data_IF_868472163780
#
_entry.id   IF_868472163780
#
_cell.length_a   1.000
_cell.length_b   1.000
_cell.length_c   1.000
_cell.angle_alpha   90.00
_cell.angle_beta   90.00
_cell.angle_gamma   90.00
#
_symmetry.space_group_name_H-M   'P 1'
#
loop_
_entity.id
_entity.type
_entity.pdbx_description
1 polymer ?
#
# COMPACT_ATOMS: atom_id res chain seq x y z
N UNK A 1 1.46 -12.21 18.44
CA UNK A 1 1.95 -12.65 18.03
C UNK A 1 3.73 -12.08 17.24
N UNK A 2 4.71 -12.90 17.53
CA UNK A 2 5.60 -12.49 16.67
C UNK A 2 5.81 -12.89 14.58
N UNK A 3 6.12 -12.36 14.25
CA UNK A 3 6.27 -12.55 12.97
C UNK A 3 6.77 -14.15 12.79
N UNK A 4 7.48 -14.59 13.74
CA UNK A 4 8.34 -16.36 13.39
C UNK A 4 6.85 -16.92 14.27
N UNK A 5 5.97 -16.98 14.60
CA UNK A 5 4.54 -17.41 14.85
C UNK A 5 4.28 -17.46 13.64
N UNK A 6 3.80 -17.14 12.59
CA UNK A 6 3.05 -16.85 11.61
C UNK A 6 3.77 -17.71 10.34
N UNK A 7 4.92 -17.87 10.54
CA UNK A 7 5.60 -18.57 9.22
C UNK A 7 5.49 -20.26 9.61
N UNK A 8 5.33 -20.17 11.00
CA UNK A 8 5.53 -21.76 10.93
C UNK A 8 4.10 -22.85 10.94
N UNK A 9 2.86 -22.37 10.74
CA UNK A 9 1.99 -23.07 10.96
C UNK A 9 1.39 -22.85 9.44
N UNK A 10 2.00 -22.47 8.13
CA UNK A 10 1.50 -23.00 6.83
C UNK A 10 1.98 -24.32 6.07
N UNK A 11 2.13 -24.99 6.59
CA UNK A 11 3.16 -26.64 6.64
C UNK A 11 2.50 -27.90 7.45
N UNK A 12 1.12 -28.04 7.25
CA UNK A 12 0.30 -29.25 7.38
C UNK A 12 -0.70 -29.33 7.15
N UNK A 13 -1.58 -29.51 5.95
CA UNK A 13 -2.76 -30.56 5.88
C UNK A 13 -2.84 -30.96 4.71
N UNK A 14 -1.83 -32.40 4.54
CA UNK A 14 -2.22 -32.96 3.47
C UNK A 14 -3.53 -34.26 3.60
N UNK A 15 -3.80 -34.77 2.69
CA UNK A 15 -4.68 -36.19 2.76
C UNK A 15 -5.52 -36.50 3.40
N UNK A 16 -6.81 -36.45 3.41
CA UNK A 16 -7.67 -37.36 3.36
C UNK A 16 -9.47 -37.21 2.60
N UNK A 17 -9.36 -37.94 1.80
CA UNK A 17 -10.52 -38.21 0.71
C UNK A 17 -11.24 -38.48 1.39
N UNK A 18 -12.63 -38.62 0.71
CA UNK A 18 -13.80 -38.82 1.15
C UNK A 18 -15.05 -38.61 0.04
N UNK A 19 -15.53 -38.93 -0.36
CA UNK A 19 -16.42 -39.31 -1.52
C UNK A 19 -17.71 -38.63 -1.55
N UNK A 20 -18.17 -38.11 -2.70
CA UNK A 20 -19.67 -37.66 -2.94
C UNK A 20 -20.77 -38.71 -2.93
N UNK A 21 -21.90 -38.39 -2.53
CA UNK A 21 -22.75 -39.09 -3.92
C UNK A 21 -23.70 -36.90 -3.72
N UNK A 22 -23.90 -37.40 -5.34
CA UNK A 22 -25.39 -36.45 -5.81
C UNK A 22 -26.74 -36.51 -4.98
N UNK A 23 -26.91 -35.18 -4.85
CA UNK A 23 -28.55 -35.37 -5.11
C UNK A 23 -29.01 -34.48 -5.76
N UNK A 24 -29.31 -34.38 -6.76
CA UNK A 24 -30.36 -33.25 -7.84
C UNK A 24 -31.74 -33.85 -7.74
N UNK A 25 -32.24 -32.55 -7.49
CA UNK A 25 -33.89 -32.27 -7.35
C UNK A 25 -34.16 -30.95 -7.05
N UNK A 26 -34.94 -29.95 -7.74
CA UNK A 26 -35.70 -29.69 -8.37
C UNK A 26 -36.39 -28.38 -8.23
N UNK A 27 -36.13 -27.90 -9.04
CA UNK A 27 -37.94 -26.99 -9.48
C UNK A 27 -37.96 -26.00 -8.02
N UNK A 28 -38.25 -24.55 -8.81
CA UNK A 28 -39.09 -23.72 -9.07
C UNK A 28 -40.01 -23.37 -7.43
N UNK A 29 -39.26 -21.91 -6.91
CA UNK A 29 -40.15 -21.14 -5.87
C UNK A 29 -39.28 -20.05 -6.22
N UNK A 30 -39.73 -18.50 -6.22
CA UNK A 30 -38.81 -17.10 -5.99
C UNK A 30 -39.56 -17.20 -4.47
N UNK A 31 -38.30 -17.51 -3.85
CA UNK A 31 -37.76 -17.39 -2.19
C UNK A 31 -37.21 -16.50 -2.75
N UNK A 32 -36.90 -14.87 -2.11
CA UNK A 32 -36.53 -14.08 -1.41
C UNK A 32 -35.52 -14.77 -0.37
N UNK A 33 -34.33 -15.30 -0.80
CA UNK A 33 -33.52 -15.77 0.29
C UNK A 33 -33.04 -15.12 0.57
N UNK A 34 -33.10 -14.15 1.86
CA UNK A 34 -32.80 -13.09 2.93
C UNK A 34 -31.03 -13.70 2.23
N UNK A 35 -29.83 -13.73 1.41
CA UNK A 35 -28.49 -14.02 0.88
C UNK A 35 -27.67 -13.60 2.02
N UNK A 36 -26.81 -14.29 3.06
CA UNK A 36 -25.99 -13.61 3.84
C UNK A 36 -25.10 -12.45 2.57
N UNK A 37 -25.37 -11.27 3.23
CA UNK A 37 -24.51 -9.96 2.50
C UNK A 37 -22.98 -10.97 3.12
N UNK A 38 -22.00 -10.59 1.50
CA UNK A 38 -20.66 -10.85 1.95
C UNK A 38 -19.81 -9.94 1.30
N UNK A 39 -18.46 -9.72 1.45
CA UNK A 39 -17.58 -8.86 1.11
C UNK A 39 -16.21 -10.01 0.87
N UNK A 40 -15.37 -9.89 -0.33
CA UNK A 40 -13.97 -9.91 0.02
C UNK A 40 -13.14 -8.63 -0.36
N UNK A 41 -12.50 -8.28 0.74
CA UNK A 41 -11.38 -7.49 0.21
C UNK A 41 -9.72 -8.12 0.31
N UNK A 42 -8.89 -7.95 -0.61
CA UNK A 42 -8.13 -8.12 -1.18
C UNK A 42 -6.65 -6.92 -0.75
N UNK A 43 -6.04 -6.45 -0.08
CA UNK A 43 -5.29 -5.97 0.75
C UNK A 43 -3.72 -6.34 0.90
N UNK A 44 -2.97 -5.16 1.17
CA UNK A 44 -1.02 -4.91 1.52
C UNK A 44 -1.25 -5.94 3.04
N UNK A 45 -0.19 -6.34 3.19
CA UNK A 45 0.34 -7.40 4.49
C UNK A 45 -0.09 -6.18 5.96
N UNK A 46 -0.61 -6.19 7.08
CA UNK A 46 -0.35 -5.46 8.47
C UNK A 46 -1.15 -4.52 7.69
N UNK A 47 -2.04 -4.02 7.00
CA UNK A 47 -2.69 -3.27 6.27
C UNK A 47 -4.06 -2.84 7.05
N UNK A 48 -4.31 -3.65 8.13
CA UNK A 48 -5.45 -3.89 8.49
C UNK A 48 -5.63 -3.94 10.30
N UNK A 49 -5.66 -3.56 10.94
CA UNK A 49 -5.89 -4.25 12.71
C UNK A 49 -6.39 -5.26 12.92
N UNK A 50 -5.38 -6.52 13.31
CA UNK A 50 -6.72 -7.82 13.51
C UNK A 50 -6.81 -7.87 15.20
N UNK A 51 -7.56 -9.25 15.13
CA UNK A 51 -8.75 -9.30 16.18
C UNK A 51 -6.96 -10.14 17.19
N UNK A 52 -6.47 -9.34 17.84
CA UNK A 52 -5.25 -9.87 19.12
C UNK A 52 -4.96 -9.08 20.11
N UNK A 53 -4.87 -9.78 20.75
CA UNK A 53 -4.28 -9.70 22.33
C UNK A 53 -5.91 -8.80 23.31
N UNK A 54 -6.77 -9.20 23.05
CA UNK A 54 -7.78 -8.45 23.40
C UNK A 54 -9.08 -7.61 23.12
N UNK A 55 -8.19 -7.64 21.87
CA UNK A 55 -9.11 -6.80 21.30
C UNK A 55 -9.75 -6.93 19.86
N UNK A 56 -10.58 -6.29 19.54
CA UNK A 56 -11.59 -6.61 18.19
C UNK A 56 -11.13 -6.02 17.24
N UNK A 57 -10.48 -6.91 15.71
CA UNK A 57 -9.58 -6.15 14.79
C UNK A 57 -10.72 -5.05 13.59
N UNK A 58 -11.14 -4.90 12.92
CA UNK A 58 -11.82 -3.83 11.91
C UNK A 58 -12.66 -4.81 11.41
N UNK A 59 -12.14 -5.51 10.54
CA UNK A 59 -13.13 -6.97 10.06
C UNK A 59 -14.22 -7.54 11.28
N UNK A 60 -13.85 -7.99 12.47
CA UNK A 60 -14.70 -8.40 12.98
C UNK A 60 -15.63 -7.79 13.32
N UNK A 61 -15.50 -6.11 13.93
CA UNK A 61 -16.29 -5.31 14.45
C UNK A 61 -17.47 -5.13 13.25
N UNK A 62 -16.92 -5.27 11.94
CA UNK A 62 -17.59 -4.44 10.84
C UNK A 62 -18.56 -5.50 10.59
N UNK A 63 -18.38 -7.23 10.83
CA UNK A 63 -19.08 -8.53 10.77
C UNK A 63 -20.08 -7.89 12.01
N UNK A 64 -19.93 -7.50 12.64
CA UNK A 64 -20.22 -7.62 14.00
C UNK A 64 -21.51 -6.27 14.16
N UNK A 65 -21.46 -5.47 13.72
CA UNK A 65 -22.40 -4.25 13.77
C UNK A 65 -22.97 -4.50 12.05
N UNK A 66 -22.75 -4.99 11.38
CA UNK A 66 -23.46 -4.66 9.91
C UNK A 66 -24.10 -6.07 9.35
N UNK A 67 -23.51 -7.38 10.19
CA UNK A 67 -23.97 -9.11 9.68
C UNK A 67 -23.23 -9.48 8.43
N UNK A 68 -22.80 -8.42 7.62
CA UNK A 68 -21.96 -8.98 6.52
C UNK A 68 -20.98 -10.24 6.89
N UNK A 69 -20.73 -11.20 6.02
CA UNK A 69 -19.59 -11.62 6.57
C UNK A 69 -18.63 -11.05 5.46
N UNK A 70 -17.09 -11.09 5.71
CA UNK A 70 -16.36 -10.50 5.44
C UNK A 70 -14.85 -11.43 5.29
N UNK A 71 -14.40 -11.71 4.29
CA UNK A 71 -13.14 -12.56 3.54
C UNK A 71 -11.92 -11.58 3.62
N UNK A 72 -10.93 -11.38 4.37
CA UNK A 72 -9.91 -10.72 4.59
C UNK A 72 -8.37 -11.09 3.65
N UNK A 73 -8.08 -10.82 2.90
CA UNK A 73 -6.52 -11.36 2.44
C UNK A 73 -5.26 -10.06 2.42
N UNK A 74 -4.42 -10.83 2.46
CA UNK A 74 -3.18 -9.76 2.34
C UNK A 74 -2.64 -10.53 0.65
N UNK A 75 -3.13 -9.94 -0.55
CA UNK A 75 -2.79 -10.67 -1.41
C UNK A 75 -1.64 -9.83 -2.20
N UNK A 76 -1.48 -8.49 -1.71
CA UNK A 76 -0.45 -7.56 -2.55
C UNK A 76 0.93 -8.10 -1.97
N UNK A 77 2.08 -8.28 -2.61
CA UNK A 77 3.48 -7.88 -2.58
C UNK A 77 4.20 -6.38 -3.52
N UNK A 78 3.59 -6.37 -4.80
CA UNK A 78 3.78 -5.18 -5.73
C UNK A 78 2.56 -4.78 -6.38
N UNK A 79 2.30 -4.17 -6.79
CA UNK A 79 1.70 -3.26 -7.70
C UNK A 79 1.61 -3.98 -9.10
N UNK A 80 2.80 -4.03 -9.84
CA UNK A 80 2.81 -4.65 -11.12
C UNK A 80 2.55 -6.07 -11.32
N UNK A 81 3.08 -6.67 -9.81
CA UNK A 81 2.86 -8.15 -10.29
C UNK A 81 1.53 -8.61 -9.44
N UNK A 82 0.71 -7.82 -8.50
CA UNK A 82 -0.84 -7.86 -8.85
C UNK A 82 -1.86 -7.38 -9.93
N UNK A 83 -1.53 -6.58 -10.34
CA UNK A 83 -1.70 -6.28 -12.29
C UNK A 83 -1.48 -7.39 -13.10
N UNK A 84 -0.65 -7.88 -12.86
CA UNK A 84 -0.44 -9.52 -13.52
C UNK A 84 -0.80 -10.20 -13.71
N UNK A 85 -1.35 -10.61 -12.09
CA UNK A 85 -2.39 -11.53 -11.56
C UNK A 85 -4.08 -11.18 -12.45
N UNK A 86 -4.36 -9.92 -12.30
CA UNK A 86 -5.33 -9.77 -12.78
C UNK A 86 -5.55 -9.54 -14.30
N UNK A 87 -4.91 -8.96 -14.86
CA UNK A 87 -5.10 -7.86 -16.14
C UNK A 87 -5.55 -9.23 -16.84
N UNK A 88 -5.34 -10.68 -17.29
CA UNK A 88 -5.88 -11.74 -18.16
C UNK A 88 -6.89 -12.53 -17.63
N UNK A 89 -7.87 -11.58 -16.49
CA UNK A 89 -9.24 -11.56 -16.29
C UNK A 89 -10.21 -10.30 -16.80
N UNK A 90 -9.55 -8.91 -16.32
CA UNK A 90 -10.08 -8.00 -16.59
C UNK A 90 -10.17 -7.48 -17.96
N UNK A 91 -9.04 -7.87 -18.39
CA UNK A 91 -8.39 -7.66 -19.71
C UNK A 91 -9.42 -8.66 -21.15
N UNK A 92 -10.04 -9.34 -20.14
CA UNK A 92 -10.91 -10.54 -21.10
C UNK A 92 -12.33 -10.09 -20.46
N UNK A 93 -12.56 -9.00 -19.99
CA UNK A 93 -14.15 -8.77 -19.63
C UNK A 93 -14.33 -9.33 -18.61
N UNK A 94 -13.66 -10.50 -17.74
CA UNK A 94 -14.24 -11.06 -16.60
C UNK A 94 -14.33 -10.41 -15.73
N UNK A 95 -14.76 -10.61 -14.71
CA UNK A 95 -14.47 -10.26 -12.65
C UNK A 95 -13.75 -11.42 -12.37
N UNK A 96 -12.89 -10.85 -11.28
CA UNK A 96 -11.86 -10.88 -10.50
C UNK A 96 -13.03 -11.39 -9.26
N UNK A 97 -12.52 -12.32 -7.97
CA UNK A 97 -12.90 -12.50 -6.59
C UNK A 97 -12.98 -11.30 -6.02
N UNK A 98 -11.82 -10.16 -6.01
CA UNK A 98 -12.11 -9.40 -5.23
C UNK A 98 -13.48 -8.27 -5.03
N UNK A 99 -13.88 -8.11 -4.20
CA UNK A 99 -14.98 -6.59 -4.29
C UNK A 99 -14.52 -5.75 -3.86
N UNK A 100 -13.34 -5.94 -3.42
CA UNK A 100 -12.39 -4.09 -2.78
C UNK A 100 -11.21 -4.41 -3.33
N UNK A 101 -10.42 -3.99 -3.92
CA UNK A 101 -8.84 -4.28 -3.96
C UNK A 101 -7.79 -2.72 -3.27
N UNK A 102 -6.77 -2.78 -2.71
CA UNK A 102 -6.03 -1.66 -2.77
C UNK A 102 -5.08 -0.99 -3.55
N UNK A 103 -5.14 -0.79 -4.56
CA UNK A 103 -3.80 -0.42 -5.33
C UNK A 103 -3.66 0.99 -4.99
N UNK A 104 -1.88 1.40 -5.34
CA UNK A 104 -1.85 2.47 -4.98
C UNK A 104 -2.37 3.90 -5.98
N UNK A 105 -1.96 4.82 -6.34
CA UNK A 105 -2.96 5.84 -6.59
C UNK A 105 -2.52 5.62 -8.52
N UNK A 106 -1.20 5.52 -8.53
CA UNK A 106 -1.17 5.81 -9.95
C UNK A 106 -1.55 4.64 -10.68
N UNK A 107 -2.07 2.92 -9.90
CA UNK A 107 -2.13 2.38 -10.13
C UNK A 107 -3.49 1.86 -10.38
N UNK A 108 -4.07 2.85 -9.60
CA UNK A 108 -5.73 2.91 -9.60
C UNK A 108 -6.43 3.99 -10.58
N UNK A 109 -5.57 5.07 -10.80
CA UNK A 109 -5.58 5.49 -12.18
C UNK A 109 -5.36 5.05 -13.51
N UNK A 110 -4.09 3.78 -13.46
CA UNK A 110 -4.50 2.37 -14.77
C UNK A 110 -5.51 2.08 -14.48
N UNK A 111 -6.28 1.48 -13.74
CA UNK A 111 -7.37 0.67 -13.63
C UNK A 111 -8.48 1.64 -14.46
N UNK A 112 -8.94 2.50 -13.90
CA UNK A 112 -9.27 3.82 -13.94
C UNK A 112 -9.81 3.85 -15.92
N UNK A 113 -8.81 4.52 -15.95
CA UNK A 113 -8.56 4.69 -17.34
C UNK A 113 -8.75 3.66 -18.68
N UNK A 114 -8.14 1.95 -17.69
CA UNK A 114 -8.68 0.86 -19.02
C UNK A 114 -10.24 0.54 -18.90
N UNK A 115 -10.77 1.35 -17.64
CA UNK A 115 -12.63 0.81 -17.50
C UNK A 115 -12.77 -0.13 -16.93
N UNK A 116 -11.41 -0.77 -16.12
CA UNK A 116 -11.83 -2.14 -15.28
C UNK A 116 -12.27 -1.47 -13.73
N UNK A 117 -12.68 -0.60 -13.57
CA UNK A 117 -13.50 -0.66 -12.29
C UNK A 117 -14.93 -0.06 -12.60
N UNK A 118 -15.76 -0.14 -11.44
CA UNK A 118 -16.93 -0.06 -11.32
C UNK A 118 -17.08 1.63 -9.98
N UNK A 119 -18.08 2.27 -10.48
CA UNK A 119 -18.28 3.47 -9.92
C UNK A 119 -18.55 2.79 -8.23
N UNK A 120 -17.89 3.78 -6.87
CA UNK A 120 -18.65 4.01 -5.68
C UNK A 120 -19.93 3.91 -5.34
N UNK A 121 -20.64 3.41 -4.71
CA UNK A 121 -22.12 4.02 -4.88
C UNK A 121 -22.17 4.91 -3.45
N UNK A 122 -22.17 6.03 -4.02
CA UNK A 122 -21.60 7.07 -2.68
C UNK A 122 -22.87 7.71 -1.58
N UNK A 123 -23.69 7.44 -2.66
CA UNK A 123 -25.55 7.45 -1.34
C UNK A 123 -24.83 6.81 -0.40
N UNK A 124 -24.38 5.12 -0.34
CA UNK A 124 -24.34 4.54 0.50
C UNK A 124 -23.01 4.29 1.72
N UNK A 125 -22.31 5.98 1.32
CA UNK A 125 -20.91 6.11 1.75
C UNK A 125 -21.32 7.36 2.81
N UNK A 126 -21.99 7.84 3.74
CA UNK A 126 -22.13 9.13 4.19
C UNK A 126 -21.29 9.57 4.31
N UNK A 127 -20.22 8.87 5.12
CA UNK A 127 -19.30 8.86 5.77
C UNK A 127 -17.93 9.59 4.60
N UNK A 128 -18.10 9.74 3.60
CA UNK A 128 -17.27 10.13 2.39
C UNK A 128 -16.99 11.52 2.30
N UNK A 129 -18.09 12.24 3.22
CA UNK A 129 -17.84 13.36 3.98
C UNK A 129 -16.18 13.84 4.91
N UNK A 130 -15.76 12.76 5.56
CA UNK A 130 -14.83 12.72 6.03
C UNK A 130 -13.49 12.73 5.39
N UNK A 131 -13.45 12.79 4.38
CA UNK A 131 -11.90 12.88 3.50
C UNK A 131 -11.46 13.90 3.55
N UNK A 132 -9.86 14.20 3.89
CA UNK A 132 -9.15 14.85 3.88
C UNK A 132 -9.15 15.94 2.33
N UNK A 133 -9.49 17.06 2.33
CA UNK A 133 -9.31 18.13 1.23
C UNK A 133 -8.63 17.50 0.72
N UNK A 134 -7.28 17.28 0.71
CA UNK A 134 -6.21 16.71 -0.16
C UNK A 134 -6.25 15.68 -1.37
N UNK A 135 -7.18 14.92 -0.85
CA UNK A 135 -7.70 13.36 -1.40
C UNK A 135 -9.56 13.96 -2.11
N UNK A 136 -9.43 15.02 -2.07
CA UNK A 136 -11.23 15.10 -2.80
C UNK A 136 -10.69 15.65 -4.23
N UNK A 137 -11.48 14.48 -5.17
CA UNK A 137 -11.50 14.65 -6.38
C UNK A 137 -9.74 14.52 -6.90
N UNK A 138 -8.63 13.50 -6.86
CA UNK A 138 -7.17 13.30 -6.57
C UNK A 138 -6.92 13.30 -8.11
N UNK A 139 -6.17 13.99 -8.50
CA UNK A 139 -5.60 13.76 -10.23
C UNK A 139 -5.46 12.16 -10.65
N UNK A 140 -5.78 11.25 -10.33
CA UNK A 140 -5.80 10.21 -10.35
C UNK A 140 -7.63 9.37 -10.78
N UNK A 141 -8.44 10.59 -9.95
CA UNK A 141 -9.65 9.72 -10.31
C UNK A 141 -10.33 11.57 -9.79
N UNK A 142 -10.12 12.26 -11.00
CA UNK A 142 -10.87 13.73 -10.90
C UNK A 142 -12.30 13.94 -10.64
N UNK A 143 -13.16 12.76 -10.99
CA UNK A 143 -14.31 12.97 -10.46
C UNK A 143 -14.67 12.23 -9.51
N UNK A 144 -13.62 11.78 -9.05
CA UNK A 144 -13.88 11.39 -7.22
C UNK A 144 -14.89 10.04 -7.54
N UNK A 145 -15.31 9.45 -8.11
CA UNK A 145 -16.52 8.09 -8.53
C UNK A 145 -15.97 7.37 -8.06
N UNK A 146 -14.67 6.65 -8.80
CA UNK A 146 -13.95 5.37 -8.81
C UNK A 146 -13.48 5.18 -7.86
N UNK A 147 -12.61 5.66 -6.81
CA UNK A 147 -11.59 5.37 -5.73
C UNK A 147 -12.36 6.09 -4.60
N UNK A 148 -12.06 5.50 -3.35
CA UNK A 148 -11.69 6.28 -1.84
C UNK A 148 -10.41 5.85 -1.35
N UNK A 149 -9.59 6.91 -0.94
CA UNK A 149 -8.27 6.69 -0.50
C UNK A 149 -8.24 5.69 0.92
N UNK A 150 -7.34 5.58 0.48
CA UNK A 150 -7.55 4.07 1.93
C UNK A 150 -6.17 4.45 3.19
N UNK A 151 -5.15 4.75 2.98
CA UNK A 151 -3.82 4.95 3.68
C UNK A 151 -2.82 5.60 3.01
N UNK A 152 -2.39 6.71 3.57
CA UNK A 152 -0.93 7.52 2.66
C UNK A 152 0.24 7.07 3.16
N UNK A 153 0.92 7.30 2.81
CA UNK A 153 2.64 7.26 3.11
C UNK A 153 3.45 8.21 2.42
N UNK A 154 4.78 7.89 3.27
CA UNK A 154 6.30 8.47 2.68
C UNK A 154 6.99 7.70 2.52
N UNK A 155 7.70 7.47 1.51
CA UNK A 155 8.82 6.95 1.22
C UNK A 155 10.20 7.35 1.66
N UNK A 156 10.99 7.03 1.97
CA UNK A 156 12.32 7.63 2.14
C UNK A 156 13.29 6.49 2.60
N UNK A 157 14.30 6.84 3.44
CA UNK A 157 15.42 6.06 3.54
C UNK A 157 15.14 5.11 5.28
N UNK A 158 15.07 4.19 5.24
CA UNK A 158 14.87 3.31 6.05
C UNK A 158 16.53 2.29 6.75
N UNK A 159 16.55 2.21 7.98
CA UNK A 159 17.94 1.75 7.97
C UNK A 159 18.17 1.43 9.21
N UNK A 160 19.28 0.37 9.57
CA UNK A 160 19.98 -0.49 10.71
C UNK A 160 20.96 0.46 11.05
N UNK A 161 20.40 1.45 11.98
CA UNK A 161 21.56 1.49 13.14
C UNK A 161 23.00 0.95 13.54
N UNK A 162 22.68 -0.23 14.28
CA UNK A 162 24.07 -1.20 14.21
C UNK A 162 24.69 -1.54 12.70
N UNK A 163 24.33 -1.76 11.82
CA UNK A 163 25.00 -1.95 10.21
C UNK A 163 25.38 -0.73 9.94
N UNK A 164 24.70 0.55 9.84
CA UNK A 164 25.12 1.97 9.19
C UNK A 164 26.44 2.35 10.17
N UNK A 165 26.69 2.32 11.77
CA UNK A 165 26.57 2.89 12.29
C UNK A 165 27.02 4.45 12.55
N UNK A 166 26.12 4.91 11.84
CA UNK A 166 25.68 6.27 11.93
C UNK A 166 24.24 6.66 11.19
N UNK A 167 24.16 7.96 11.59
CA UNK A 167 22.66 8.12 11.13
C UNK A 167 22.61 8.37 9.68
N UNK A 168 21.38 8.34 8.83
CA UNK A 168 21.47 8.45 7.27
C UNK A 168 20.58 9.59 7.70
N UNK A 169 20.76 10.68 6.15
CA UNK A 169 20.57 12.03 6.38
C UNK A 169 19.93 12.02 4.99
N UNK A 170 21.20 11.63 3.80
CA UNK A 170 20.54 12.31 2.16
C UNK A 170 20.41 10.93 1.67
N UNK A 171 19.80 10.98 0.52
CA UNK A 171 19.79 9.85 -0.55
C UNK A 171 21.05 9.67 -1.41
N UNK A 172 22.31 10.83 -1.27
CA UNK A 172 23.71 10.46 -1.58
C UNK A 172 24.01 9.28 -0.12
N UNK A 173 23.87 8.99 0.54
CA UNK A 173 23.99 8.05 1.54
C UNK A 173 23.46 6.31 1.00
N UNK A 174 22.77 6.52 -0.06
CA UNK A 174 22.64 4.73 -0.21
C UNK A 174 23.94 4.63 -1.35
N UNK A 175 24.57 5.62 -1.52
CA UNK A 175 25.47 5.46 -2.92
C UNK A 175 26.42 5.19 -2.52
N UNK A 176 27.07 5.56 -0.87
CA UNK A 176 28.22 5.74 -0.37
C UNK A 176 29.10 4.06 -0.50
N UNK A 177 30.18 4.27 -0.77
CA UNK A 177 30.95 2.71 -0.85
C UNK A 177 30.93 1.92 0.37
N UNK A 178 30.57 3.07 1.23
CA UNK A 178 31.00 1.83 2.86
C UNK A 178 29.78 0.86 2.93
N UNK A 179 29.08 1.37 2.26
CA UNK A 179 27.48 0.25 2.45
C UNK A 179 27.43 -0.27 0.95
N UNK A 180 28.19 -0.75 0.37
CA UNK A 180 28.62 -1.64 -0.86
C UNK A 180 27.93 -2.95 -0.30
N UNK A 181 27.02 -3.42 -1.69
CA UNK A 181 26.03 -4.75 -1.37
C UNK A 181 25.25 -5.03 -0.55
N UNK A 182 25.22 -4.03 0.33
CA UNK A 182 23.97 -3.73 1.71
C UNK A 182 22.99 -2.46 1.65
N UNK A 183 22.85 -2.27 0.14
CA UNK A 183 21.68 -1.15 -0.21
C UNK A 183 20.48 -2.13 -0.65
N UNK A 184 19.12 -2.05 -0.21
CA UNK A 184 17.94 -2.26 -0.96
C UNK A 184 17.63 -1.25 -1.73
N UNK A 185 16.85 -1.66 -2.34
CA UNK A 185 15.60 -0.53 -3.80
C UNK A 185 14.60 -1.19 -3.45
N UNK A 186 13.76 -0.32 -3.65
CA UNK A 186 12.18 -1.18 -4.08
C UNK A 186 12.03 -0.93 -5.38
N UNK A 187 11.08 -2.30 -5.87
CA UNK A 187 10.57 -2.46 -6.83
C UNK A 187 9.57 -1.55 -7.32
N UNK A 188 9.06 -0.72 -6.51
CA UNK A 188 8.00 0.23 -6.81
C UNK A 188 9.15 1.82 -7.65
N UNK A 189 8.95 1.62 -8.23
CA UNK A 189 9.69 2.47 -9.73
C UNK A 189 9.43 3.88 -9.18
N UNK A 190 8.74 4.43 -9.17
CA UNK A 190 7.98 5.83 -8.79
C UNK A 190 8.73 6.41 -7.44
N UNK A 191 9.29 5.68 -6.33
CA UNK A 191 9.30 5.56 -5.57
C UNK A 191 11.02 5.54 -5.46
N UNK A 192 11.51 4.31 -5.92
CA UNK A 192 12.77 4.27 -6.32
C UNK A 192 13.31 5.56 -7.01
N UNK A 193 12.87 5.73 -7.99
CA UNK A 193 13.58 6.67 -9.21
C UNK A 193 12.66 8.00 -8.53
N UNK A 194 11.94 8.27 -8.21
CA UNK A 194 11.79 9.37 -7.37
C UNK A 194 12.56 10.02 -6.27
N UNK A 195 12.82 8.87 -5.33
CA UNK A 195 13.81 9.32 -4.64
C UNK A 195 15.12 9.57 -4.94
N UNK A 196 15.81 8.86 -5.84
CA UNK A 196 16.76 9.22 -6.65
C UNK A 196 17.06 10.77 -7.44
N UNK A 197 15.46 10.83 -7.87
CA UNK A 197 15.75 12.56 -8.56
C UNK A 197 15.57 13.55 -7.59
N UNK A 198 15.13 13.36 -6.70
CA UNK A 198 15.40 14.21 -5.15
C UNK A 198 17.09 14.61 -4.82
N UNK A 199 17.36 13.76 -4.90
CA UNK A 199 18.79 13.16 -4.71
C UNK A 199 19.36 13.90 -5.22
N UNK A 200 19.30 14.55 -6.70
CA UNK A 200 19.72 14.79 -7.65
C UNK A 200 19.42 16.64 -8.11
N UNK A 201 18.45 16.85 -7.22
CA UNK A 201 17.83 17.99 -7.35
C UNK A 201 16.75 18.06 -8.35
N UNK A 202 16.03 16.88 -9.07
CA UNK A 202 14.95 16.75 -9.93
C UNK A 202 13.74 16.65 -9.00
N UNK A 203 12.72 17.84 -9.62
CA UNK A 203 11.33 17.21 -8.44
C UNK A 203 10.60 16.42 -9.56
N UNK A 204 10.48 15.16 -8.86
CA UNK A 204 9.65 13.65 -9.39
C UNK A 204 8.18 14.55 -10.14
N UNK A 205 7.72 15.30 -9.29
CA UNK A 205 6.33 15.65 -9.52
C UNK A 205 6.23 16.56 -11.10
N UNK A 206 7.34 16.84 -11.53
CA UNK A 206 7.31 17.56 -12.62
C UNK A 206 7.76 16.58 -13.69
N UNK A 207 8.00 15.67 -13.94
CA UNK A 207 8.54 14.68 -14.73
C UNK A 207 7.47 14.79 -15.77
N UNK A 208 7.58 14.53 -17.20
CA UNK A 208 6.67 14.47 -18.42
C UNK A 208 7.55 13.40 -19.39
N UNK A 209 8.47 13.18 -19.06
CA UNK A 209 9.22 12.16 -20.51
C UNK A 209 10.54 11.56 -19.32
N UNK A 210 10.51 10.31 -20.53
CA UNK A 210 11.90 9.51 -19.70
C UNK A 210 13.31 10.13 -19.23
N UNK A 211 13.03 10.96 -20.46
CA UNK A 211 14.84 12.26 -20.50
C UNK A 211 14.57 13.24 -19.24
N UNK A 212 13.64 13.60 -19.02
CA UNK A 212 13.52 14.30 -17.44
C UNK A 212 13.80 13.67 -16.14
N UNK A 213 13.73 11.92 -16.10
CA UNK A 213 14.59 11.32 -15.11
C UNK A 213 15.47 10.18 -15.36
N UNK A 214 16.39 10.39 -16.79
CA UNK A 214 17.07 9.95 -17.32
C UNK A 214 18.39 9.99 -16.09
N UNK A 215 18.85 11.29 -15.47
CA UNK A 215 20.17 11.23 -14.73
C UNK A 215 19.69 10.21 -13.46
N UNK A 216 18.40 9.91 -13.16
CA UNK A 216 18.12 8.80 -12.00
C UNK A 216 18.31 7.82 -12.09
N UNK A 217 18.09 7.01 -13.77
CA UNK A 217 17.93 5.61 -14.01
C UNK A 217 19.53 5.47 -14.43
N UNK A 218 20.07 6.50 -15.09
CA UNK A 218 21.63 6.30 -15.17
C UNK A 218 22.35 5.97 -13.39
N UNK A 219 22.07 6.91 -12.56
CA UNK A 219 22.69 6.60 -11.54
C UNK A 219 22.08 5.42 -10.87
N UNK A 220 21.06 5.14 -10.81
CA UNK A 220 20.47 3.23 -10.47
C UNK A 220 21.27 2.20 -11.49
N UNK A 221 21.37 2.33 -12.46
CA UNK A 221 21.95 1.39 -13.61
C UNK A 221 23.67 1.31 -13.19
N UNK A 222 24.54 1.90 -12.62
CA UNK A 222 25.57 2.34 -12.57
C UNK A 222 25.62 1.86 -11.14
N UNK A 223 24.78 2.05 -10.38
CA UNK A 223 24.77 1.69 -8.64
C UNK A 223 24.91 0.11 -8.97
N UNK A 224 23.73 -0.38 -9.69
CA UNK A 224 23.96 -1.41 -10.14
C UNK A 224 25.23 -2.28 -10.43
N UNK A 225 25.50 -1.95 -11.18
CA UNK A 225 26.43 -2.67 -12.13
C UNK A 225 27.76 -2.42 -10.96
N UNK A 226 27.72 -1.60 -10.54
CA UNK A 226 29.15 -1.05 -9.08
C UNK A 226 28.54 -2.47 -8.10
N UNK A 227 27.53 -3.54 -8.13
CA UNK A 227 27.50 -3.98 -7.09
C UNK A 227 26.96 -3.00 -5.64
N UNK A 228 26.38 -1.54 -5.91
CA UNK A 228 26.24 -1.30 -4.43
C UNK A 228 25.18 -1.59 -4.02
N UNK A 229 23.73 -2.23 -4.78
CA UNK A 229 22.40 -2.83 -5.03
C UNK A 229 22.48 -4.07 -4.61
N UNK A 230 22.12 -4.60 -3.26
CA UNK A 230 21.69 -5.88 -2.69
C UNK A 230 20.91 -6.57 -3.92
N UNK A 231 19.50 -6.14 -3.68
CA UNK A 231 18.64 -6.71 -4.11
C UNK A 231 17.33 -5.44 -4.48
N UNK A 232 16.56 -5.67 -5.37
CA UNK A 232 15.26 -5.10 -5.41
C UNK A 232 14.41 -5.88 -4.96
N UNK A 233 13.17 -5.24 -3.64
CA UNK A 233 12.38 -5.58 -2.99
C UNK A 233 10.93 -5.06 -3.18
N UNK A 234 9.95 -6.07 -2.69
CA UNK A 234 8.84 -5.47 -2.47
C UNK A 234 8.59 -5.02 -1.05
N UNK A 235 7.12 -5.34 -0.48
CA UNK A 235 6.80 -4.91 0.72
C UNK A 235 8.15 -6.34 1.65
N UNK A 236 8.72 -7.14 1.20
CA UNK A 236 9.63 -7.51 1.93
C UNK A 236 11.35 -7.68 2.33
N UNK A 237 11.69 -6.02 2.08
CA UNK A 237 12.71 -5.63 2.26
C UNK A 237 12.40 -5.39 3.70
N UNK A 238 11.59 -6.00 4.83
CA UNK A 238 11.61 -5.47 5.60
C UNK A 238 12.67 -6.61 6.87
N UNK A 239 12.21 -7.46 6.45
CA UNK A 239 13.25 -8.73 6.94
C UNK A 239 14.81 -8.52 6.63
N UNK A 240 15.24 -8.21 5.97
CA UNK A 240 16.82 -8.16 5.30
C UNK A 240 17.21 -6.66 6.05
N UNK A 241 16.45 -5.75 6.38
CA UNK A 241 16.80 -4.76 7.14
C UNK A 241 16.82 -4.91 8.56
N UNK A 242 15.31 -5.77 9.15
CA UNK A 242 15.60 -6.52 10.73
C UNK A 242 16.92 -7.12 10.83
N UNK A 243 17.24 -8.33 9.46
CA UNK A 243 18.48 -9.27 10.07
C UNK A 243 19.90 -8.32 9.42
N UNK A 244 20.11 -6.92 9.52
CA UNK A 244 21.05 -6.01 9.00
C UNK A 244 21.53 -7.09 7.32
N UNK A 245 21.46 -7.50 6.82
CA UNK A 245 21.51 -8.01 5.56
C UNK A 245 21.75 -6.37 4.60
N UNK A 246 20.46 -5.18 4.70
CA UNK A 246 20.58 -4.04 4.15
C UNK A 246 21.29 -3.50 5.76
N UNK A 247 21.84 -2.43 5.08
CA UNK A 247 22.17 -1.25 6.19
C UNK A 247 21.28 -0.44 5.80
N UNK A 248 21.04 0.09 4.99
CA UNK A 248 19.72 1.09 4.26
C UNK A 248 19.21 0.52 2.92
N UNK A 249 17.95 0.83 3.03
CA UNK A 249 17.05 1.01 1.66
C UNK A 249 15.87 1.80 1.75
N UNK A 250 15.52 1.73 0.32
CA UNK A 250 14.47 2.85 0.22
C UNK A 250 13.30 2.10 1.14
N UNK A 251 12.13 2.51 1.90
CA UNK A 251 11.38 2.16 2.65
C UNK A 251 10.20 2.84 3.06
N UNK A 252 8.78 2.49 3.40
CA UNK A 252 7.45 3.70 3.54
C UNK A 252 7.91 3.30 5.25
N UNK A 253 7.72 4.55 5.19
CA UNK A 253 7.48 5.14 6.90
C UNK A 253 6.54 4.69 7.86
N UNK A 254 5.05 3.93 7.43
CA UNK A 254 4.29 3.14 8.62
C UNK A 254 5.22 1.50 8.60
N UNK A 255 5.82 0.87 7.87
CA UNK A 255 6.15 -0.61 8.04
C UNK A 255 7.28 -0.06 8.92
N UNK A 256 8.64 0.71 8.69
CA UNK A 256 9.39 1.13 9.69
C UNK A 256 9.36 1.53 11.20
N UNK A 257 8.06 2.56 11.30
CA UNK A 257 7.22 2.26 12.50
C UNK A 257 6.53 1.46 13.21
N UNK A 258 6.20 0.26 12.41
CA UNK A 258 5.79 -1.13 12.98
C UNK A 258 6.69 -2.11 13.04
N UNK A 259 8.06 -1.50 12.98
CA UNK A 259 9.22 -2.40 12.71
C UNK A 259 9.99 -2.01 13.98
N UNK A 260 9.57 -0.26 14.21
CA UNK A 260 10.25 0.36 15.08
C UNK A 260 9.91 -0.23 16.94
N UNK A 261 8.77 -0.89 16.77
CA UNK A 261 8.23 -1.54 17.86
C UNK A 261 9.04 -2.44 18.49
N UNK A 262 9.55 -3.41 18.03
CA UNK A 262 10.52 -4.91 18.05
C UNK A 262 11.86 -4.69 17.56
N UNK A 263 12.30 -3.54 16.81
CA UNK A 263 13.58 -3.46 16.43
C UNK A 263 13.76 -2.42 16.40
N UNK A 264 14.49 -1.69 17.40
CA UNK A 264 14.73 -0.30 17.60
C UNK A 264 16.05 0.13 16.97
N UNK A 265 16.45 -0.89 16.82
CA UNK A 265 17.69 -0.21 15.90
C UNK A 265 17.77 0.02 14.35
N UNK A 266 16.59 -0.74 14.25
CA UNK A 266 15.53 -0.04 12.43
C UNK A 266 15.14 1.63 12.94
N UNK A 267 15.46 2.30 11.66
CA UNK A 267 14.80 3.81 11.80
C UNK A 267 14.49 3.86 10.46
N UNK A 268 13.87 4.84 10.11
CA UNK A 268 13.74 6.35 9.01
C UNK A 268 13.41 7.50 9.26
N UNK A 269 14.18 8.02 7.95
CA UNK A 269 14.31 9.13 7.60
C UNK A 269 13.44 9.56 6.60
N UNK A 270 12.94 10.84 6.47
CA UNK A 270 12.84 11.87 5.19
C UNK A 270 14.00 12.70 4.60
N UNK A 271 14.76 12.29 3.64
CA UNK A 271 16.31 12.78 3.31
C UNK A 271 16.21 14.13 3.66
N UNK A 272 16.92 14.91 3.79
CA UNK A 272 17.20 16.33 3.92
C UNK A 272 16.92 16.85 1.91
N UNK A 273 16.88 16.33 1.09
CA UNK A 273 16.36 16.48 0.01
C UNK A 273 15.23 16.74 -0.23
N UNK A 274 14.31 15.57 0.61
CA UNK A 274 12.76 15.34 0.56
C UNK A 274 12.05 13.98 0.60
N UNK A 275 11.67 13.76 0.60
CA UNK A 275 10.70 12.32 0.41
C UNK A 275 9.29 12.06 -0.82
N UNK A 276 9.01 10.58 -1.08
CA UNK A 276 8.07 10.59 -2.17
C UNK A 276 7.28 10.49 -1.45
N UNK A 277 5.45 10.92 -1.80
CA UNK A 277 4.41 10.82 -0.99
C UNK A 277 3.79 10.01 -1.53
N UNK A 278 2.74 8.88 -1.47
CA UNK A 278 1.77 7.90 -2.00
C UNK A 278 0.90 8.03 -1.29
N UNK A 279 -0.35 7.68 -2.02
CA UNK A 279 -1.62 6.65 -1.49
C UNK A 279 -1.95 5.88 -1.89
N UNK A 280 -2.70 5.21 -1.24
CA UNK A 280 -3.43 3.56 -1.91
C UNK A 280 -4.46 4.24 -1.53
N UNK A 281 -5.64 3.20 -2.39
CA UNK A 281 -7.15 3.31 -2.29
C UNK A 281 -8.04 2.38 -2.66
N UNK A 282 -8.49 2.86 -2.49
CA UNK A 282 -9.89 1.26 -2.55
C UNK A 282 -11.03 1.65 -3.51
N UNK A 283 -10.89 0.28 -4.36
CA UNK A 283 -11.21 0.67 -5.55
C UNK A 283 -12.69 -0.65 -5.66
N UNK A 284 -13.38 -0.36 -6.20
CA UNK A 284 -14.24 -1.97 -7.21
C UNK A 284 -14.35 -2.01 -8.71
N UNK A 285 -13.36 -3.47 -8.56
CA UNK A 285 -13.41 -3.86 -9.39
C UNK A 285 -14.52 -4.13 -10.50
N UNK A 286 -13.96 -4.21 -12.18
CA UNK A 286 -15.48 -4.29 -12.98
C UNK A 286 -16.56 -5.44 -12.41
N UNK A 287 -17.51 -5.25 -12.74
CA UNK A 287 -18.74 -6.43 -12.89
C UNK A 287 -18.28 -7.03 -11.32
N UNK A 288 -18.13 -6.39 -10.07
CA UNK A 288 -18.16 -6.56 -8.59
C UNK A 288 -19.84 -6.64 -8.26
N UNK A 289 -19.70 -8.13 -7.57
CA UNK A 289 -21.50 -8.27 -7.48
C UNK A 289 -21.23 -7.93 -5.99
N UNK A 290 -20.42 -7.38 -4.80
CA UNK A 290 -20.89 -7.25 -3.67
C UNK A 290 -21.17 -5.79 -3.44
N UNK A 291 -21.04 -4.66 -4.14
CA UNK A 291 -20.68 -3.03 -4.28
C UNK A 291 -21.30 -2.78 -3.18
N UNK A 292 -22.76 -3.20 -2.82
CA UNK A 292 -23.28 -2.35 -1.54
C UNK A 292 -22.51 -3.03 -0.07
N UNK A 293 -22.11 -4.15 0.20
CA UNK A 293 -21.10 -4.49 1.08
C UNK A 293 -19.75 -3.81 1.07
N UNK A 294 -19.33 -3.84 0.25
CA UNK A 294 -17.89 -3.16 -0.17
C UNK A 294 -17.90 -1.43 0.22
N UNK A 295 -19.18 -0.75 -0.16
CA UNK A 295 -19.72 0.59 0.20
C UNK A 295 -20.06 0.82 1.43
N UNK A 296 -20.26 -0.17 2.04
CA UNK A 296 -20.67 -0.38 3.79
C UNK A 296 -19.52 -0.43 4.84
N UNK A 297 -18.85 -1.15 4.14
CA UNK A 297 -16.81 -1.47 4.97
C UNK A 297 -16.64 0.05 4.23
N UNK A 298 -16.45 0.88 3.19
CA UNK A 298 -15.67 2.14 3.09
C UNK A 298 -16.14 2.82 3.99
N UNK A 299 -17.78 3.09 4.25
CA UNK A 299 -18.19 4.20 5.54
C UNK A 299 -17.91 4.03 6.83
N UNK A 300 -17.97 2.65 7.58
CA UNK A 300 -17.20 2.08 8.65
C UNK A 300 -15.98 2.52 8.84
N UNK A 301 -14.77 1.85 7.98
CA UNK A 301 -13.76 2.97 7.57
C UNK A 301 -13.30 4.11 8.66
N UNK A 302 -14.42 4.76 7.46
CA UNK A 302 -14.30 6.50 7.47
C UNK A 302 -15.37 7.23 8.73
N UNK A 303 -15.30 5.72 9.48
CA UNK A 303 -15.75 6.66 10.61
C UNK A 303 -14.48 7.37 11.35
N UNK A 304 -14.34 8.37 11.93
CA UNK A 304 -12.91 8.90 12.75
C UNK A 304 -12.57 8.02 13.72
N UNK A 305 -13.29 6.99 14.27
CA UNK A 305 -13.28 6.61 15.50
C UNK A 305 -12.64 5.31 14.97
N UNK A 306 -12.75 4.64 13.76
CA UNK A 306 -12.82 3.43 13.46
C UNK A 306 -11.17 3.68 12.90
N UNK A 307 -11.18 4.67 11.87
CA UNK A 307 -10.31 5.10 11.33
C UNK A 307 -9.08 5.42 12.10
N UNK A 308 -9.06 5.64 13.48
CA UNK A 308 -7.56 6.14 14.70
C UNK A 308 -7.62 4.75 14.81
N UNK A 309 -8.27 3.34 15.01
CA UNK A 309 -8.01 2.31 15.72
C UNK A 309 -7.22 1.67 14.83
N UNK A 310 -7.27 1.90 12.67
CA UNK A 310 -7.03 1.25 12.06
C UNK A 310 -5.68 1.90 11.86
N UNK A 311 -5.52 3.39 12.10
CA UNK A 311 -4.05 4.04 12.48
C UNK A 311 -2.92 3.62 13.47
N UNK A 312 -3.77 3.30 14.51
CA UNK A 312 -2.87 2.55 16.03
C UNK A 312 -2.19 1.87 15.06
N UNK A 313 -2.73 0.90 14.47
CA UNK A 313 -1.94 -0.52 14.17
C UNK A 313 -1.01 -0.27 12.90
N UNK A 314 -1.47 0.11 11.71
CA UNK A 314 -0.79 0.42 10.75
C UNK A 314 0.20 1.47 10.48
N UNK A 315 -0.09 2.56 11.15
CA UNK A 315 1.03 3.27 11.91
C UNK A 315 1.33 4.21 10.25
N UNK A 316 0.50 4.35 9.50
CA UNK A 316 0.48 5.36 7.86
C UNK A 316 -0.89 6.40 8.22
N UNK A 317 -0.57 7.81 7.35
CA UNK A 317 -1.17 8.62 7.65
C UNK A 317 -2.84 8.32 6.92
N UNK A 318 -4.09 8.66 7.81
CA UNK A 318 -5.01 8.20 7.51
C UNK A 318 -5.45 9.61 6.67
N UNK A 319 -6.48 9.17 5.50
CA UNK A 319 -7.04 10.23 4.42
C UNK A 319 -8.70 10.51 5.71
N UNK A 320 -8.59 10.42 6.53
CA UNK A 320 -10.09 10.68 7.15
C UNK A 320 -9.53 11.58 8.48
N UNK A 321 -10.52 12.83 8.03
CA UNK A 321 -10.62 14.07 9.13
C UNK A 321 -11.05 13.40 10.43
N UNK A 322 -10.65 14.18 11.25
CA UNK A 322 -10.52 13.93 12.76
C UNK A 322 -9.81 12.82 13.45
N UNK A 323 -9.08 12.05 12.48
CA UNK A 323 -8.40 10.96 13.16
C UNK A 323 -7.67 10.94 14.27
N UNK A 324 -6.90 12.46 13.98
CA UNK A 324 -5.80 13.11 15.00
C UNK A 324 -6.13 12.98 16.23
N UNK A 325 -7.49 13.20 16.71
CA UNK A 325 -8.40 13.67 18.07
C UNK A 325 -8.65 12.10 18.50
N UNK A 326 -9.07 11.40 17.78
CA UNK A 326 -9.60 10.07 18.21
C UNK A 326 -8.62 9.11 18.41
N UNK A 327 -7.45 9.44 18.04
CA UNK A 327 -5.86 8.82 17.89
C UNK A 327 -5.46 9.11 19.34
N UNK A 328 -5.33 10.52 19.79
CA UNK A 328 -4.76 11.19 21.07
C UNK A 328 -5.49 10.81 22.12
N UNK A 329 -6.76 9.95 22.08
CA UNK A 329 -7.39 9.58 23.28
C UNK A 329 -6.83 8.58 23.48
N UNK A 330 -6.26 7.48 22.20
CA UNK A 330 -6.21 6.04 22.49
C UNK A 330 -4.29 6.19 22.66
N UNK A 331 -3.46 6.55 21.80
CA UNK A 331 -2.01 6.78 21.81
C UNK A 331 -1.73 8.18 21.76
N UNK A 332 -1.48 8.94 22.88
CA UNK A 332 -1.05 10.55 22.99
C UNK A 332 0.00 10.37 22.25
N UNK A 333 0.75 9.60 21.89
CA UNK A 333 2.30 9.57 21.75
C UNK A 333 2.79 9.65 20.12
N UNK A 334 1.74 8.61 19.91
CA UNK A 334 1.68 8.22 18.12
C UNK A 334 0.84 9.48 17.75
N UNK A 335 -0.33 10.44 17.72
CA UNK A 335 -0.85 10.98 17.78
C UNK A 335 0.20 12.26 17.37
N UNK A 336 0.91 13.08 17.97
CA UNK A 336 1.92 13.48 17.72
C UNK A 336 3.23 13.45 16.76
N UNK A 337 3.21 11.99 16.21
CA UNK A 337 4.24 11.28 15.59
C UNK A 337 4.74 12.38 13.99
N UNK A 338 5.26 13.01 14.14
CA UNK A 338 5.53 13.52 12.63
C UNK A 338 5.47 13.37 11.03
N UNK A 339 5.60 11.64 11.33
CA UNK A 339 5.21 11.19 10.20
C UNK A 339 3.62 10.06 9.97
N UNK A 340 3.39 10.63 10.86
CA UNK A 340 1.43 10.35 10.63
C UNK A 340 0.56 11.33 10.15
N UNK A 341 1.17 12.54 11.09
CA UNK A 341 0.92 13.80 10.82
C UNK A 341 2.36 15.28 10.40
N UNK A 342 2.53 15.06 8.92
CA UNK A 342 3.47 15.54 9.01
C UNK A 342 3.09 17.18 9.53
N UNK A 343 4.52 18.32 9.86
CA UNK A 343 3.73 19.95 9.59
C UNK A 343 3.95 19.97 8.14
N UNK A 344 3.98 21.64 7.91
CA UNK A 344 4.18 22.25 7.28
C UNK A 344 5.26 22.55 6.50
N UNK A 345 6.46 22.17 7.11
CA UNK A 345 7.82 22.44 6.83
C UNK A 345 8.11 20.60 6.44
N UNK A 346 7.68 19.17 7.22
CA UNK A 346 7.29 18.45 6.05
C UNK A 346 7.32 18.22 5.02
N UNK A 347 5.94 18.21 4.69
CA UNK A 347 4.63 18.50 3.80
C UNK A 347 5.53 19.11 2.95
N UNK A 348 6.25 20.70 2.74
CA UNK A 348 6.81 21.26 1.64
C UNK A 348 7.67 20.44 0.83
N UNK A 349 8.31 19.44 1.78
CA UNK A 349 9.77 18.76 1.31
C UNK A 349 8.61 17.36 0.65
N UNK A 350 8.34 16.91 0.63
CA UNK A 350 7.42 15.96 0.30
C UNK A 350 6.71 16.43 -1.21
N UNK A 351 6.65 15.24 -2.41
CA UNK A 351 6.64 15.34 -3.42
C UNK A 351 5.83 13.44 -3.63
N UNK A 352 4.47 13.90 -4.55
CA UNK A 352 4.51 12.90 -5.11
C UNK A 352 4.35 12.79 -6.57
N UNK A 353 4.77 11.45 -7.08
CA UNK A 353 5.88 11.07 -8.44
C UNK A 353 4.56 11.66 -9.71
N UNK A 354 4.86 12.33 -10.95
CA UNK A 354 4.00 12.51 -11.82
C UNK A 354 3.21 12.13 -12.12
N UNK A 355 1.96 12.01 -12.31
CA UNK A 355 0.88 11.17 -13.29
C UNK A 355 1.84 10.90 -14.96
N UNK A 356 2.01 10.18 -15.25
CA UNK A 356 2.66 9.91 -16.74
C UNK A 356 1.47 9.52 -17.73
N UNK A 357 1.92 9.77 -18.93
CA UNK A 357 0.76 9.06 -19.51
C UNK A 357 0.71 7.90 -20.23
N UNK A 358 0.14 7.06 -20.48
CA UNK A 358 0.55 5.63 -20.84
C UNK A 358 1.43 5.54 -21.75
N UNK A 359 2.03 5.83 -22.55
CA UNK A 359 3.49 5.83 -23.46
C UNK A 359 4.66 6.24 -22.75
N UNK A 360 4.39 7.19 -22.05
CA UNK A 360 5.53 7.47 -21.30
C UNK A 360 5.46 7.01 -19.76
N UNK A 361 4.60 6.09 -19.25
CA UNK A 361 4.74 5.12 -18.31
C UNK A 361 5.35 3.53 -18.63
N UNK A 362 4.70 3.03 -19.71
CA UNK A 362 5.53 2.43 -20.45
C UNK A 362 6.80 2.04 -20.96
N UNK A 363 7.35 3.34 -21.41
CA UNK A 363 9.08 3.44 -21.33
C UNK A 363 9.68 3.48 -20.36
N UNK A 364 9.26 4.13 -18.78
CA UNK A 364 9.56 3.83 -17.73
C UNK A 364 9.49 2.45 -17.00
N UNK A 365 8.93 1.94 -17.52
CA UNK A 365 8.52 0.52 -16.63
C UNK A 365 9.16 -0.53 -17.47
N UNK A 366 9.58 -0.13 -18.93
CA UNK A 366 11.04 -0.75 -19.65
C UNK A 366 12.02 -0.72 -19.04
N UNK A 367 12.81 0.64 -19.05
CA UNK A 367 13.60 0.96 -18.57
C UNK A 367 14.08 0.56 -16.86
N UNK A 368 12.92 0.66 -16.31
CA UNK A 368 13.04 0.09 -14.93
C UNK A 368 13.45 -1.51 -14.65
N UNK A 369 12.72 -1.82 -15.64
CA UNK A 369 12.61 -3.70 -15.72
C UNK A 369 14.38 -4.07 -16.54
N UNK A 370 14.55 -3.32 -17.34
CA UNK A 370 16.01 -3.43 -17.87
C UNK A 370 16.72 -3.42 -16.87
N UNK A 371 16.98 -2.33 -16.00
CA UNK A 371 17.87 -2.13 -14.72
C UNK A 371 17.69 -3.38 -13.58
N UNK A 372 16.59 -3.47 -13.07
CA UNK A 372 16.17 -4.56 -12.47
C UNK A 372 16.25 -5.99 -12.17
N UNK A 373 16.10 -6.00 -13.71
CA UNK A 373 16.04 -7.51 -14.02
C UNK A 373 14.66 -8.19 -13.84
N UNK A 374 13.60 -7.65 -13.80
CA UNK A 374 12.40 -8.25 -13.31
C UNK A 374 11.27 -8.25 -14.25
#
# INVERSE_FOLDING_TARGET
>A
MTRRQFLARTGALGALGLSLPALLAACGGSDTASGEESLYFDNWPLYIDPTEDGLTGTVDRFMAETGVTMRYEEGYNDNNEYFAKIQPLLGAGKTIEPDIIAPTFWMAGRLINLGWTDKLPKDLIPNFSNIEDVYVNPTWDPTGEYSMPWQAGTAGIAYNIDVTGREINSVSDLFDPEFKGKIGMLTEMRDTIGLICLGLGIDPSTITSLEDAAPAFEKLAQAKADGQIRAFTGNDYTDDLVSGNFAACIGWSGDVLQLGKDSPNVRFVIPEEGGTSWCDTMILPKGVANGSAAAKFMNFCYDPVQAALITQYVQYLSPVKGVRDELAKLDPELAENPLLFPDDATNARLRSFATLSEDVEARFDEEFSAITGA
#
